data_IF_276159757841
#
_entry.id   IF_276159757841
#
_cell.length_a   1.000
_cell.length_b   1.000
_cell.length_c   1.000
_cell.angle_alpha   90.00
_cell.angle_beta   90.00
_cell.angle_gamma   90.00
#
_symmetry.space_group_name_H-M   'P 1'
#
loop_
_entity.id
_entity.type
_entity.pdbx_description
1 polymer ?
#
# COMPACT_ATOMS: atom_id res chain seq x y z
N UNK A 1 47.52 -38.46 22.58
CA UNK A 1 46.35 -39.34 21.64
C UNK A 1 45.26 -38.78 22.15
N UNK A 2 44.96 -38.41 23.49
CA UNK A 2 43.69 -37.49 23.50
C UNK A 2 43.67 -35.86 22.57
N UNK A 3 44.67 -35.31 22.80
CA UNK A 3 44.31 -34.11 21.62
C UNK A 3 44.33 -34.38 20.31
N UNK A 4 44.34 -35.41 19.82
CA UNK A 4 44.30 -35.60 17.91
C UNK A 4 43.05 -35.44 18.08
N UNK A 5 42.25 -36.92 18.99
CA UNK A 5 40.52 -37.62 19.29
C UNK A 5 39.91 -36.08 19.87
N UNK A 6 40.16 -35.58 20.47
CA UNK A 6 39.15 -34.26 20.56
C UNK A 6 39.51 -32.97 19.22
N UNK A 7 40.87 -32.70 18.98
CA UNK A 7 40.45 -32.20 17.82
C UNK A 7 39.85 -32.71 16.30
N UNK A 8 40.17 -34.43 15.78
CA UNK A 8 38.87 -34.82 14.97
C UNK A 8 37.61 -34.99 15.47
N UNK A 9 37.23 -35.38 16.84
CA UNK A 9 36.21 -34.58 17.12
C UNK A 9 35.51 -33.54 16.65
N UNK A 10 36.04 -32.80 17.12
CA UNK A 10 35.55 -30.79 17.12
C UNK A 10 35.99 -30.58 15.33
N UNK A 11 36.76 -31.14 14.92
CA UNK A 11 36.47 -31.21 13.65
C UNK A 11 35.41 -32.07 12.35
N UNK A 12 34.84 -32.86 12.79
CA UNK A 12 33.68 -33.61 12.22
C UNK A 12 32.60 -33.15 12.98
N UNK A 13 32.55 -32.54 14.11
CA UNK A 13 31.09 -31.69 14.61
C UNK A 13 31.09 -30.29 13.68
N UNK A 14 32.18 -30.02 13.96
CA UNK A 14 32.39 -28.42 12.61
C UNK A 14 31.72 -29.16 10.98
N UNK A 15 32.12 -29.95 10.38
CA UNK A 15 32.20 -30.63 9.27
C UNK A 15 30.70 -31.14 9.07
N UNK A 16 30.20 -31.74 10.44
CA UNK A 16 28.51 -31.93 10.47
C UNK A 16 27.63 -30.76 10.28
N UNK A 17 28.02 -29.63 11.34
CA UNK A 17 27.29 -28.21 11.26
C UNK A 17 27.15 -27.38 9.70
N UNK A 18 28.52 -27.26 9.49
CA UNK A 18 28.14 -26.72 7.95
C UNK A 18 27.68 -27.51 7.07
N UNK A 19 27.94 -28.77 6.74
CA UNK A 19 27.25 -29.99 5.99
C UNK A 19 25.60 -29.79 6.41
N UNK A 20 24.99 -29.77 7.70
CA UNK A 20 23.51 -29.35 7.59
C UNK A 20 23.10 -28.14 7.44
N UNK A 21 23.97 -26.74 7.60
CA UNK A 21 23.44 -25.52 6.72
C UNK A 21 23.74 -25.65 5.82
N UNK A 22 24.37 -26.10 4.69
CA UNK A 22 24.57 -26.09 3.33
C UNK A 22 23.04 -27.51 2.84
N UNK A 23 22.66 -27.96 3.24
CA UNK A 23 21.44 -28.93 3.19
C UNK A 23 20.17 -27.60 3.53
N UNK A 24 20.08 -27.08 4.89
CA UNK A 24 18.93 -26.17 5.00
C UNK A 24 19.05 -24.79 3.96
N UNK A 25 20.25 -24.53 3.30
CA UNK A 25 20.13 -23.14 2.24
C UNK A 25 19.77 -24.07 1.01
N UNK A 26 20.30 -24.97 0.46
CA UNK A 26 19.51 -26.11 -0.50
C UNK A 26 18.65 -26.24 -0.73
N UNK A 27 17.88 -26.55 0.45
CA UNK A 27 16.25 -26.54 0.70
C UNK A 27 15.25 -25.84 0.36
N UNK A 28 15.95 -24.33 1.03
CA UNK A 28 15.58 -23.02 0.80
C UNK A 28 15.55 -22.41 -0.60
N UNK A 29 16.40 -22.63 -1.45
CA UNK A 29 16.66 -22.35 -2.42
C UNK A 29 15.75 -23.23 -3.32
N UNK A 30 16.15 -24.82 -2.95
CA UNK A 30 14.99 -25.47 -3.87
C UNK A 30 13.35 -24.82 -4.03
N UNK A 31 12.70 -24.42 -2.14
CA UNK A 31 11.84 -24.21 -2.55
C UNK A 31 11.50 -22.77 -2.78
N UNK A 32 12.37 -21.93 -2.92
CA UNK A 32 11.96 -20.56 -3.25
C UNK A 32 12.17 -20.82 -5.37
N UNK A 33 12.84 -21.48 -5.44
CA UNK A 33 13.29 -22.00 -7.15
C UNK A 33 12.07 -22.64 -7.68
N UNK A 34 11.69 -23.49 -6.78
CA UNK A 34 10.08 -24.20 -7.51
C UNK A 34 9.06 -23.04 -7.22
N UNK A 35 8.73 -22.09 -6.30
CA UNK A 35 7.65 -21.42 -6.07
C UNK A 35 7.77 -19.82 -7.55
N UNK A 36 9.39 -19.79 -8.08
CA UNK A 36 9.61 -18.58 -8.54
C UNK A 36 9.78 -19.57 -10.19
N UNK A 37 9.50 -20.50 -10.21
CA UNK A 37 9.44 -21.66 -11.16
C UNK A 37 7.93 -21.37 -11.73
N UNK A 38 7.03 -21.79 -10.69
CA UNK A 38 6.00 -21.98 -10.52
C UNK A 38 4.67 -20.75 -11.56
N UNK A 39 5.56 -19.72 -10.95
CA UNK A 39 4.71 -18.18 -11.09
C UNK A 39 5.35 -18.37 -12.75
N UNK A 40 6.19 -18.76 -13.03
CA UNK A 40 6.65 -18.36 -14.55
C UNK A 40 5.79 -19.83 -15.14
N UNK A 41 5.81 -21.03 -15.33
CA UNK A 41 4.91 -21.66 -15.70
C UNK A 41 3.38 -22.01 -15.50
N UNK A 42 2.87 -21.53 -14.62
CA UNK A 42 1.55 -21.03 -14.45
C UNK A 42 0.98 -19.73 -15.06
N UNK A 43 2.05 -18.32 -15.40
CA UNK A 43 1.45 -17.44 -15.19
C UNK A 43 1.03 -16.49 -14.35
N UNK A 44 0.87 -17.25 -13.64
CA UNK A 44 0.50 -16.24 -12.06
C UNK A 44 1.10 -15.48 -11.58
N UNK A 45 1.06 -14.11 -11.11
CA UNK A 45 2.37 -13.24 -10.06
C UNK A 45 2.54 -14.79 -8.58
N UNK A 46 3.46 -14.29 -8.42
CA UNK A 46 3.76 -14.92 -7.16
C UNK A 46 3.23 -14.06 -5.95
N UNK A 47 2.33 -14.70 -4.92
CA UNK A 47 1.48 -13.85 -4.35
C UNK A 47 2.44 -13.22 -3.16
N UNK A 48 2.59 -11.94 -2.76
CA UNK A 48 3.91 -12.03 -1.72
C UNK A 48 3.17 -12.37 -0.44
N UNK A 49 3.95 -12.79 0.49
CA UNK A 49 3.32 -13.31 1.86
C UNK A 49 3.31 -12.48 2.95
N UNK A 50 3.94 -10.65 2.43
CA UNK A 50 3.54 -10.00 3.18
C UNK A 50 2.34 -9.28 2.81
N UNK A 51 1.26 -8.97 3.90
CA UNK A 51 0.54 -8.00 3.90
C UNK A 51 0.72 -6.46 3.32
N UNK A 52 0.41 -6.50 1.96
CA UNK A 52 0.39 -5.25 1.22
C UNK A 52 0.01 -4.38 1.86
N UNK A 53 1.03 -3.43 3.06
CA UNK A 53 0.34 -2.52 3.20
C UNK A 53 0.62 -1.28 2.23
N UNK A 54 -0.62 -0.35 1.92
CA UNK A 54 -0.20 0.47 1.05
C UNK A 54 -0.41 1.94 1.98
N UNK A 55 0.06 2.74 2.50
CA UNK A 55 0.04 3.99 3.17
C UNK A 55 -1.04 5.09 2.54
N UNK A 56 -0.87 4.97 1.48
CA UNK A 56 -1.77 5.58 0.38
C UNK A 56 -3.32 5.87 0.62
N UNK A 57 -3.58 4.07 1.12
CA UNK A 57 -5.19 3.95 1.13
C UNK A 57 -5.86 4.37 2.35
N UNK A 58 -5.12 5.09 3.59
CA UNK A 58 -5.78 5.73 4.60
C UNK A 58 -6.25 7.11 4.03
N UNK A 59 -5.06 7.79 3.27
CA UNK A 59 -5.32 8.73 2.84
C UNK A 59 -6.72 9.02 1.57
N UNK A 60 -6.75 7.93 0.74
CA UNK A 60 -7.28 8.15 -0.15
C UNK A 60 -9.09 7.83 0.52
N UNK A 61 -8.96 7.21 1.31
CA UNK A 61 -10.29 7.04 1.65
C UNK A 61 -11.05 8.90 2.81
N UNK A 62 -9.84 9.45 3.28
CA UNK A 62 -9.98 10.55 3.32
C UNK A 62 -10.39 11.51 2.68
N UNK A 63 -9.97 11.49 0.90
CA UNK A 63 -9.47 12.20 -0.02
C UNK A 63 -11.35 12.01 -0.99
N UNK A 64 -11.86 10.56 -0.36
CA UNK A 64 -12.68 10.05 -1.31
C UNK A 64 -13.83 10.87 0.01
N UNK A 65 -14.12 10.71 1.17
CA UNK A 65 -14.53 11.75 1.86
C UNK A 65 -15.02 12.48 2.17
N UNK A 66 -13.89 13.72 1.13
CA UNK A 66 -13.86 15.51 1.11
C UNK A 66 -14.50 15.63 -0.08
N UNK A 67 -14.72 14.37 -1.60
CA UNK A 67 -15.39 14.58 -2.40
C UNK A 67 -16.87 15.34 -2.29
N UNK A 68 -17.17 16.26 -2.72
CA UNK A 68 -18.62 16.26 -2.93
C UNK A 68 -19.60 15.23 -3.21
N UNK A 69 -20.64 14.39 -2.41
CA UNK A 69 -21.02 13.61 -2.66
C UNK A 69 -22.02 14.13 -4.24
N UNK A 70 -21.76 12.77 -5.04
CA UNK A 70 -22.50 13.80 -6.39
C UNK A 70 -24.28 13.92 -6.48
N UNK A 71 -24.55 14.89 -7.06
CA UNK A 71 -26.12 15.13 -6.82
C UNK A 71 -27.19 14.14 -6.72
N UNK A 72 -27.66 13.58 -6.08
CA UNK A 72 -28.46 12.28 -6.64
C UNK A 72 -29.90 12.56 -7.44
N UNK A 73 -30.52 12.16 -8.06
CA UNK A 73 -31.64 12.15 -9.19
C UNK A 73 -32.90 12.62 -8.64
N UNK A 74 -32.58 12.78 -7.30
CA UNK A 74 -33.74 12.94 -6.35
C UNK A 74 -33.64 14.69 -6.21
N UNK A 75 -32.00 15.00 -6.11
CA UNK A 75 -31.46 15.95 -5.22
C UNK A 75 -31.71 17.54 -6.99
N UNK A 76 -31.31 16.70 -8.23
CA UNK A 76 -31.30 17.26 -9.61
C UNK A 76 -33.15 17.59 -9.40
N UNK A 77 -34.03 16.43 -9.10
CA UNK A 77 -35.32 15.99 -9.74
C UNK A 77 -36.08 17.72 -8.91
N UNK A 78 -35.39 17.90 -7.35
CA UNK A 78 -35.77 19.15 -6.71
C UNK A 78 -35.10 20.53 -7.05
N UNK A 79 -34.10 20.27 -7.09
CA UNK A 79 -33.54 21.86 -7.98
C UNK A 79 -34.41 22.13 -8.77
N UNK A 80 -34.85 21.28 -10.06
CA UNK A 80 -35.79 21.51 -10.90
C UNK A 80 -37.42 22.42 -10.59
N UNK A 81 -38.09 21.58 -9.61
CA UNK A 81 -39.08 21.74 -9.04
C UNK A 81 -38.59 23.42 -8.08
N UNK A 82 -37.86 23.32 -8.10
CA UNK A 82 -37.81 24.95 -6.99
C UNK A 82 -37.47 26.24 -8.17
N UNK A 83 -37.11 26.22 -9.49
CA UNK A 83 -36.94 26.73 -10.74
C UNK A 83 -35.62 26.58 -10.86
N UNK A 84 -34.67 26.35 -10.07
CA UNK A 84 -33.05 26.43 -10.42
C UNK A 84 -32.30 26.18 -11.58
N UNK A 85 -31.80 26.67 -12.49
CA UNK A 85 -31.21 26.41 -13.82
C UNK A 85 -30.16 25.28 -13.13
N UNK A 86 -30.61 23.84 -14.18
CA UNK A 86 -29.38 22.87 -14.06
C UNK A 86 -28.38 23.14 -14.44
N UNK A 87 -27.61 24.61 -14.89
CA UNK A 87 -26.28 24.86 -15.53
C UNK A 87 -25.81 25.56 -14.47
N UNK A 88 -25.94 25.80 -13.50
CA UNK A 88 -24.77 26.32 -12.25
C UNK A 88 -25.08 25.54 -10.85
N UNK A 89 -24.40 24.67 -10.74
CA UNK A 89 -23.94 23.88 -9.60
C UNK A 89 -24.03 24.92 -8.45
N UNK A 90 -25.26 25.63 -7.68
CA UNK A 90 -25.37 26.74 -6.64
C UNK A 90 -25.14 25.80 -5.87
N UNK A 91 -23.66 26.37 -5.04
CA UNK A 91 -23.00 25.58 -4.17
C UNK A 91 -23.73 26.36 -2.81
N UNK A 92 -24.67 25.91 -2.80
CA UNK A 92 -25.67 25.90 -1.69
C UNK A 92 -24.79 24.90 -0.66
N UNK A 93 -24.14 25.98 0.65
CA UNK A 93 -23.82 24.98 1.46
C UNK A 93 -22.10 24.82 1.36
N UNK A 94 -21.45 26.01 1.05
CA UNK A 94 -20.24 26.35 1.67
C UNK A 94 -19.95 26.57 3.32
N UNK A 95 -19.93 25.59 4.09
CA UNK A 95 -19.63 26.21 5.52
C UNK A 95 -18.53 26.49 6.38
N UNK A 96 -17.19 26.91 4.94
CA UNK A 96 -16.17 27.86 5.10
C UNK A 96 -16.61 29.08 4.30
N UNK A 97 -17.44 29.82 4.12
CA UNK A 97 -17.49 30.83 3.89
C UNK A 97 -17.92 32.15 4.86
N UNK A 98 -16.60 32.36 5.92
CA UNK A 98 -16.06 33.13 6.97
C UNK A 98 -16.12 34.55 6.14
N UNK A 99 -17.46 35.22 6.47
CA UNK A 99 -17.22 36.85 5.80
C UNK A 99 -16.47 37.64 6.64
N UNK A 100 -16.16 37.49 7.55
CA UNK A 100 -15.36 38.43 9.07
C UNK A 100 -13.66 38.87 8.34
N UNK A 101 -12.84 37.78 7.24
CA UNK A 101 -11.64 38.11 7.06
C UNK A 101 -11.60 37.98 5.97
N UNK A 102 -11.25 38.73 5.53
CA UNK A 102 -10.55 38.36 3.30
C UNK A 102 -9.03 38.73 3.25
N UNK A 103 -7.99 37.92 2.99
CA UNK A 103 -6.98 38.08 2.72
C UNK A 103 -6.70 39.33 1.52
N UNK A 104 -5.75 39.81 2.53
CA UNK A 104 -4.99 41.10 2.14
C UNK A 104 -4.41 40.81 0.64
N UNK A 105 -4.73 41.42 -0.51
CA UNK A 105 -4.05 41.09 -1.74
C UNK A 105 -2.70 41.75 -1.37
N UNK A 106 -1.57 40.56 -1.96
CA UNK A 106 -0.37 40.67 -1.96
C UNK A 106 0.19 41.38 -2.96
N UNK A 107 0.57 42.61 -3.29
CA UNK A 107 0.94 43.35 -4.25
C UNK A 107 2.12 43.02 -4.77
N UNK A 108 2.38 42.03 -5.78
CA UNK A 108 3.30 41.76 -6.40
C UNK A 108 4.30 42.73 -6.73
N UNK A 109 4.95 43.53 -6.31
CA UNK A 109 6.29 44.92 -6.75
C UNK A 109 6.53 44.20 -7.98
N UNK A 110 6.65 45.38 -8.95
CA UNK A 110 7.49 45.21 -10.08
C UNK A 110 9.08 45.46 -9.48
#
# INVERSE_FOLDING_TARGET
MLNLLLRLVLFFLGLLFAASLAVAVLLLAAVWGLRYGWARLTGQPVQPWVMRFDPRHGFDRFRAAARPAEPTAADVAAARARGEAADSPVRLRDPGRVTDVEARPVSRGE
#
